data_IF_094066253294
#
_entry.id   IF_094066253294
#
_cell.length_a   1.000
_cell.length_b   1.000
_cell.length_c   1.000
_cell.angle_alpha   90.00
_cell.angle_beta   90.00
_cell.angle_gamma   90.00
#
_symmetry.space_group_name_H-M   'P 1'
#
loop_
_entity.id
_entity.type
_entity.pdbx_description
1 polymer ?
#
# COMPACT_ATOMS: atom_id res chain seq x y z
N UNK A 1 12.64 47.25 26.97
CA UNK A 1 12.18 46.99 25.59
C UNK A 1 13.35 45.45 25.53
N UNK A 2 14.56 44.93 25.78
CA UNK A 2 14.92 43.86 25.67
C UNK A 2 14.45 42.21 26.37
N UNK A 3 13.45 42.59 27.22
CA UNK A 3 12.55 41.02 27.62
C UNK A 3 11.79 41.12 27.03
N UNK A 4 10.71 41.84 26.37
CA UNK A 4 9.52 41.18 25.46
C UNK A 4 9.84 40.83 24.09
N UNK A 5 10.84 41.16 23.41
CA UNK A 5 11.65 40.60 22.18
C UNK A 5 12.00 39.00 22.43
N UNK A 6 12.61 38.87 23.47
CA UNK A 6 12.97 37.64 23.75
C UNK A 6 11.71 36.63 24.24
N UNK A 7 10.73 37.22 25.08
CA UNK A 7 9.65 36.14 24.82
C UNK A 7 8.68 35.66 23.57
N UNK A 8 9.18 36.78 22.52
CA UNK A 8 8.04 36.66 21.44
C UNK A 8 9.23 35.82 20.44
N UNK A 9 10.23 35.55 20.54
CA UNK A 9 11.24 34.76 19.84
C UNK A 9 10.97 33.14 20.32
N UNK A 10 11.29 33.10 22.07
CA UNK A 10 11.04 31.97 22.71
C UNK A 10 9.26 31.42 22.22
N UNK A 11 8.59 32.20 22.67
CA UNK A 11 7.28 31.99 22.12
C UNK A 11 6.92 30.98 20.49
N UNK A 12 7.38 32.10 20.21
CA UNK A 12 7.08 31.37 18.29
C UNK A 12 8.31 30.28 18.12
N UNK A 13 9.06 29.90 18.76
CA UNK A 13 9.50 28.95 18.70
C UNK A 13 8.60 27.49 18.94
N UNK A 14 8.23 27.49 20.11
CA UNK A 14 7.03 26.44 20.35
C UNK A 14 5.61 26.24 19.40
N UNK A 15 5.56 27.52 18.90
CA UNK A 15 4.44 27.52 18.49
C UNK A 15 4.47 27.06 16.80
N UNK A 16 5.64 26.95 16.64
CA UNK A 16 5.63 26.43 15.28
C UNK A 16 6.70 24.74 14.91
N UNK A 17 6.64 24.79 15.98
CA UNK A 17 7.34 23.11 16.23
C UNK A 17 6.40 22.27 15.68
N UNK A 18 6.48 21.80 14.17
CA UNK A 18 5.17 20.63 13.79
C UNK A 18 6.13 19.11 14.61
N UNK A 19 5.16 18.35 14.87
CA UNK A 19 5.74 16.92 16.11
C UNK A 19 5.93 16.33 14.54
N UNK A 20 6.96 16.27 13.86
CA UNK A 20 7.27 15.34 12.64
C UNK A 20 7.36 13.99 13.32
N UNK A 21 6.46 13.04 12.83
CA UNK A 21 6.26 11.95 13.42
C UNK A 21 7.50 11.10 13.49
N UNK A 22 8.81 10.62 14.25
CA UNK A 22 9.85 10.24 14.34
C UNK A 22 9.95 8.59 14.67
N UNK A 23 9.04 7.53 14.44
CA UNK A 23 8.79 6.28 14.32
C UNK A 23 7.83 5.93 13.74
N UNK A 24 7.70 5.73 13.11
CA UNK A 24 6.69 4.11 12.47
C UNK A 24 7.26 3.10 13.10
N UNK A 25 6.35 2.38 14.02
CA UNK A 25 6.21 1.25 14.64
C UNK A 25 5.32 0.14 14.31
N UNK A 26 5.20 -0.87 14.04
CA UNK A 26 3.98 -1.91 13.97
C UNK A 26 4.28 -2.49 15.45
N UNK A 27 2.82 -1.83 16.14
CA UNK A 27 2.47 -2.35 17.68
C UNK A 27 2.37 -4.03 17.81
N UNK A 28 1.95 -4.73 16.57
CA UNK A 28 1.56 -5.84 16.51
C UNK A 28 2.23 -6.77 14.96
N UNK A 29 3.43 -7.57 15.13
CA UNK A 29 3.72 -8.18 14.21
C UNK A 29 2.33 -9.18 14.07
N UNK A 30 1.95 -9.36 12.86
CA UNK A 30 1.08 -10.42 12.98
C UNK A 30 2.30 -11.73 12.40
N UNK A 31 1.69 -12.57 13.48
CA UNK A 31 2.23 -13.97 12.57
C UNK A 31 2.74 -14.39 11.31
N UNK A 32 3.88 -14.63 10.96
CA UNK A 32 3.90 -14.78 9.49
C UNK A 32 3.69 -16.21 9.24
N UNK A 33 2.45 -16.48 8.86
CA UNK A 33 1.82 -17.28 8.13
C UNK A 33 2.40 -18.45 7.07
N UNK A 34 2.69 -19.52 6.94
CA UNK A 34 2.82 -19.54 5.13
C UNK A 34 2.08 -20.17 4.66
N UNK A 35 0.41 -19.79 5.31
CA UNK A 35 -0.50 -19.55 4.68
C UNK A 35 -0.59 -18.99 2.99
N UNK A 36 -1.24 -19.06 2.62
CA UNK A 36 -1.99 -18.28 1.07
C UNK A 36 -2.76 -17.07 1.77
N UNK A 37 -2.55 -16.45 1.76
CA UNK A 37 -4.10 -15.32 1.95
C UNK A 37 -5.00 -15.33 1.22
N UNK A 38 -6.32 -15.93 1.54
CA UNK A 38 -7.23 -16.58 1.07
C UNK A 38 -7.82 -15.77 -0.23
N UNK A 39 -7.77 -16.28 -1.30
CA UNK A 39 -8.20 -15.41 -2.72
C UNK A 39 -7.02 -14.97 -3.48
N UNK A 40 -5.95 -14.54 -2.31
CA UNK A 40 -4.44 -14.10 -3.11
C UNK A 40 -4.03 -15.41 -3.93
N UNK A 41 -3.58 -14.70 -5.08
CA UNK A 41 -2.78 -15.92 -6.09
C UNK A 41 -1.35 -16.44 -5.43
N UNK A 42 -0.81 -15.77 -4.91
CA UNK A 42 0.37 -16.09 -4.53
C UNK A 42 0.64 -15.35 -3.61
N UNK A 43 1.73 -15.10 -2.38
CA UNK A 43 2.27 -14.65 -1.34
C UNK A 43 3.83 -13.85 -1.85
N UNK A 44 3.76 -14.36 -3.18
CA UNK A 44 5.20 -13.60 -4.18
C UNK A 44 4.63 -12.21 -4.86
N UNK A 45 4.42 -11.39 -4.29
CA UNK A 45 4.19 -9.68 -5.02
C UNK A 45 5.11 -9.08 -5.76
N UNK A 46 4.60 -9.25 -6.85
CA UNK A 46 5.90 -8.71 -7.91
C UNK A 46 5.37 -7.14 -8.11
N UNK A 47 4.37 -6.87 -8.25
CA UNK A 47 3.80 -5.52 -8.60
C UNK A 47 2.24 -5.05 -8.25
N UNK A 48 2.22 -4.19 -7.71
CA UNK A 48 1.11 -3.44 -6.94
C UNK A 48 0.84 -2.01 -7.43
N UNK A 49 -0.58 -2.42 -8.24
CA UNK A 49 -1.32 -0.92 -8.90
C UNK A 49 -2.44 -0.32 -8.30
N UNK A 50 -2.71 1.30 -8.15
CA UNK A 50 -4.15 1.41 -8.27
C UNK A 50 -4.99 1.54 -9.48
N UNK A 51 -6.65 1.19 -9.22
CA UNK A 51 -7.22 1.38 -10.37
C UNK A 51 -8.06 2.28 -10.56
N UNK A 52 -8.02 3.07 -8.91
CA UNK A 52 -9.44 3.70 -8.43
C UNK A 52 -9.50 3.83 -7.05
N UNK A 53 -10.24 4.49 -6.37
CA UNK A 53 -10.18 4.82 -5.12
C UNK A 53 -9.85 3.84 -3.98
N UNK A 54 -10.32 2.53 -4.61
CA UNK A 54 -10.61 1.11 -3.73
C UNK A 54 -10.15 -0.16 -4.62
N UNK A 55 -9.95 0.61 -5.89
CA UNK A 55 -9.20 -1.16 -7.06
C UNK A 55 -8.02 -0.98 -6.93
N UNK A 56 -7.47 -2.31 -6.30
CA UNK A 56 -6.04 -2.41 -6.13
C UNK A 56 -5.62 -3.47 -7.00
N UNK A 57 -5.25 -3.97 -7.78
CA UNK A 57 -4.60 -4.89 -8.80
C UNK A 57 -2.78 -5.55 -8.11
N UNK A 58 -2.49 -6.38 -7.86
CA UNK A 58 -1.51 -7.59 -7.70
C UNK A 58 -1.12 -8.27 -8.47
N UNK A 59 0.35 -7.91 -9.21
CA UNK A 59 1.37 -8.89 -9.97
C UNK A 59 1.59 -9.70 -9.05
N UNK A 60 0.92 -11.16 -9.26
CA UNK A 60 2.05 -12.57 -8.26
C UNK A 60 2.79 -13.42 -9.16
N UNK A 61 3.59 -13.89 -8.29
CA UNK A 61 4.09 -15.05 -9.65
C UNK A 61 3.66 -16.46 -9.87
N UNK A 62 1.69 -16.19 -9.52
CA UNK A 62 0.58 -17.03 -10.19
C UNK A 62 0.01 -16.49 -10.91
N UNK A 63 0.15 -15.24 -11.18
CA UNK A 63 -0.99 -14.61 -11.76
C UNK A 63 -1.33 -13.23 -11.27
N UNK A 64 -2.65 -12.75 -11.48
CA UNK A 64 -3.28 -11.26 -11.28
C UNK A 64 -3.99 -11.65 -9.82
N UNK A 65 -3.96 -11.19 -9.12
CA UNK A 65 -4.98 -10.70 -8.19
C UNK A 65 -5.63 -9.33 -7.62
N UNK A 66 -6.88 -9.06 -7.56
CA UNK A 66 -7.36 -8.08 -7.54
C UNK A 66 -8.38 -7.67 -6.48
N UNK A 67 -8.24 -6.76 -5.79
CA UNK A 67 -9.30 -6.48 -4.70
C UNK A 67 -9.90 -4.72 -4.69
N UNK A 68 -11.43 -5.25 -4.69
CA UNK A 68 -12.15 -3.99 -4.88
C UNK A 68 -12.53 -2.82 -3.24
N UNK A 69 -12.13 -3.60 -2.60
CA UNK A 69 -12.21 -3.00 -1.13
C UNK A 69 -10.88 -2.93 -0.21
N UNK A 70 -10.11 -2.51 -0.92
CA UNK A 70 -8.64 -2.63 -0.22
C UNK A 70 -8.06 -3.40 0.56
N UNK A 71 -7.97 -4.58 -0.20
CA UNK A 71 -7.68 -5.74 0.65
C UNK A 71 -8.62 -6.65 1.57
N UNK A 72 -10.22 -6.01 1.56
CA UNK A 72 -10.87 -6.95 2.87
C UNK A 72 -11.36 -8.31 1.79
N UNK A 73 -11.22 -8.03 0.67
CA UNK A 73 -11.62 -9.47 -0.38
C UNK A 73 -10.97 -9.47 -1.58
N UNK A 74 -10.14 -10.73 -1.89
CA UNK A 74 -9.49 -11.01 -3.54
C UNK A 74 -10.51 -11.53 -4.37
N UNK A 75 -10.11 -11.56 -5.62
CA UNK A 75 -10.26 -11.98 -6.83
C UNK A 75 -8.86 -12.73 -7.38
N UNK A 76 -8.78 -13.70 -8.47
CA UNK A 76 -7.58 -14.18 -8.50
C UNK A 76 -7.70 -14.42 -10.12
N UNK A 77 -6.85 -14.66 -10.94
CA UNK A 77 -7.22 -15.18 -12.30
C UNK A 77 -5.61 -15.73 -12.47
N UNK A 78 -5.59 -17.18 -12.45
CA UNK A 78 -4.31 -17.59 -12.44
C UNK A 78 -4.22 -18.65 -14.06
N UNK A 79 -3.00 -18.97 -14.41
CA UNK A 79 -2.83 -19.36 -15.72
C UNK A 79 -4.14 -20.62 -15.96
N UNK A 80 -4.22 -21.35 -15.30
CA UNK A 80 -4.80 -22.70 -15.71
C UNK A 80 -5.99 -22.40 -15.39
N UNK A 81 -6.62 -21.37 -14.78
CA UNK A 81 -7.99 -20.94 -14.82
C UNK A 81 -8.56 -20.19 -16.20
N UNK A 82 -7.70 -19.23 -16.60
CA UNK A 82 -7.78 -18.10 -17.48
C UNK A 82 -7.36 -18.53 -18.82
N UNK A 83 -6.22 -19.13 -19.11
CA UNK A 83 -5.45 -19.57 -20.04
C UNK A 83 -4.50 -18.38 -20.43
N UNK A 84 -3.75 -17.93 -18.85
CA UNK A 84 -2.45 -16.89 -19.57
C UNK A 84 -1.87 -17.32 -19.90
N UNK A 85 -0.12 -17.32 -20.63
CA UNK A 85 0.22 -17.75 -21.51
C UNK A 85 1.52 -17.83 -20.64
N UNK A 86 1.53 -17.32 -19.47
CA UNK A 86 2.46 -17.28 -18.12
C UNK A 86 1.86 -16.92 -17.35
N UNK A 87 2.72 -17.94 -15.78
CA UNK A 87 2.15 -18.37 -14.55
C UNK A 87 2.13 -16.95 -13.93
N UNK A 88 3.78 -16.07 -14.51
CA UNK A 88 4.20 -14.76 -13.00
C UNK A 88 3.71 -13.89 -13.82
N UNK A 89 3.36 -12.87 -13.10
CA UNK A 89 3.20 -11.23 -13.85
C UNK A 89 4.57 -10.75 -13.86
N UNK A 90 5.40 -10.45 -14.46
CA UNK A 90 6.80 -9.51 -14.62
C UNK A 90 6.27 -7.65 -14.15
N UNK A 91 5.49 -7.00 -14.46
CA UNK A 91 4.51 -5.96 -14.35
C UNK A 91 3.10 -5.72 -14.34
N UNK A 92 2.77 -4.31 -13.95
CA UNK A 92 1.21 -4.13 -14.03
C UNK A 92 1.54 -3.00 -14.79
N UNK A 93 0.87 -2.37 -15.74
CA UNK A 93 0.04 -1.33 -16.03
C UNK A 93 -1.60 -0.85 -16.18
N UNK A 94 -1.79 0.10 -14.96
CA UNK A 94 -3.31 0.58 -15.05
C UNK A 94 -3.66 2.15 -16.48
N UNK A 95 -4.51 1.48 -16.84
CA UNK A 95 -4.78 2.97 -17.64
C UNK A 95 -6.09 3.36 -17.07
N UNK A 96 -5.66 4.35 -16.15
CA UNK A 96 -6.52 5.75 -15.69
C UNK A 96 -7.26 6.29 -16.74
N UNK A 97 -8.64 5.77 -16.37
CA UNK A 97 -9.48 6.44 -17.66
C UNK A 97 -9.67 7.86 -17.59
N UNK A 98 -9.56 8.87 -18.60
CA UNK A 98 -9.66 10.00 -18.68
C UNK A 98 -11.52 9.79 -18.92
N UNK A 99 -12.23 10.46 -18.30
CA UNK A 99 -13.60 10.82 -18.24
C UNK A 99 -13.87 12.06 -17.49
#
# INVERSE_FOLDING_TARGET
>A
MRRTILWLVVGGQLLMGQLVPYGFSLHKQLADSTASYDGLASNSIIDIRAGGDSLLFFGTSRGLSLTPDLGASFRSYIADSVHLPEGGISALAVLDSII
#
